data_IF_019760346876
#
_entry.id   IF_019760346876
#
_cell.length_a   1.000
_cell.length_b   1.000
_cell.length_c   1.000
_cell.angle_alpha   90.00
_cell.angle_beta   90.00
_cell.angle_gamma   90.00
#
_symmetry.space_group_name_H-M   'P 1'
#
loop_
_entity.id
_entity.type
_entity.pdbx_description
1 polymer ?
#
# COMPACT_ATOMS: atom_id res chain seq x y z
N UNK A 1 -12.01 8.68 -0.52
CA UNK A 1 -11.37 10.08 -0.47
C UNK A 1 -10.17 9.96 -0.43
N UNK A 2 -9.12 10.23 -1.41
CA UNK A 2 -7.52 9.65 -1.89
C UNK A 2 -6.99 10.76 -0.72
N UNK A 3 -6.12 10.50 -0.27
CA UNK A 3 -5.07 10.87 1.23
C UNK A 3 -4.20 11.31 0.32
N UNK A 4 -4.48 12.37 -0.86
CA UNK A 4 -3.28 13.16 -1.55
C UNK A 4 -2.94 14.75 -0.95
N UNK A 5 -3.47 14.46 0.18
CA UNK A 5 -2.53 16.08 1.34
C UNK A 5 -3.11 15.79 2.78
N UNK A 6 -2.49 16.49 3.54
CA UNK A 6 -2.27 16.28 5.14
C UNK A 6 -3.92 16.15 5.49
N UNK A 7 -4.63 17.07 5.53
CA UNK A 7 -6.19 17.28 5.46
C UNK A 7 -6.65 15.48 5.32
N UNK A 8 -6.64 15.01 4.48
CA UNK A 8 -7.16 13.68 3.80
C UNK A 8 -6.89 12.96 4.75
N UNK A 9 -5.76 12.72 4.65
CA UNK A 9 -4.80 11.67 5.18
C UNK A 9 -5.23 11.81 6.64
N UNK A 10 -5.37 12.68 7.90
CA UNK A 10 -5.96 12.88 8.93
C UNK A 10 -6.76 12.09 8.97
N UNK A 11 -8.25 12.45 7.93
CA UNK A 11 -9.32 12.23 8.27
C UNK A 11 -9.68 10.46 7.74
N UNK A 12 -8.51 10.25 6.67
CA UNK A 12 -8.59 8.70 6.51
C UNK A 12 -7.67 7.67 7.59
N UNK A 13 -6.83 8.22 8.22
CA UNK A 13 -6.21 7.86 9.21
C UNK A 13 -7.00 7.53 10.77
N UNK A 14 -7.19 8.64 10.50
CA UNK A 14 -8.81 8.47 11.52
C UNK A 14 -9.81 7.94 12.35
N UNK A 15 -10.44 7.55 10.71
CA UNK A 15 -11.25 7.21 10.25
C UNK A 15 -11.60 5.27 10.97
N UNK A 16 -12.43 4.91 11.30
CA UNK A 16 -12.46 3.42 12.07
C UNK A 16 -12.02 2.46 11.09
N UNK A 17 -10.61 2.56 11.11
CA UNK A 17 -10.00 1.04 10.30
C UNK A 17 -10.64 -0.03 10.79
N UNK A 18 -10.90 -0.82 9.76
CA UNK A 18 -11.22 -2.37 9.74
C UNK A 18 -9.29 -3.04 10.01
N UNK A 19 -9.19 -3.26 11.34
CA UNK A 19 -7.85 -3.72 11.86
C UNK A 19 -7.48 -5.37 11.08
N UNK A 20 -8.27 -5.57 10.05
CA UNK A 20 -8.51 -6.72 9.02
C UNK A 20 -8.30 -6.81 8.06
N UNK A 21 -8.08 -5.56 7.30
CA UNK A 21 -7.82 -5.33 5.67
C UNK A 21 -6.56 -5.36 5.22
N UNK A 22 -5.94 -6.54 4.72
CA UNK A 22 -4.81 -6.32 4.59
C UNK A 22 -4.12 -5.00 3.56
N UNK A 23 -3.29 -4.24 3.50
CA UNK A 23 -2.82 -3.65 2.44
C UNK A 23 -2.03 -4.06 1.38
N UNK A 24 -1.85 -3.38 -0.10
CA UNK A 24 -1.81 -3.76 -1.13
C UNK A 24 -0.16 -3.06 -1.76
N UNK A 25 0.63 -4.36 -2.03
CA UNK A 25 2.10 -3.44 -2.67
C UNK A 25 2.59 -3.77 -3.93
N UNK A 26 2.63 -2.76 -4.42
CA UNK A 26 3.02 -2.64 -5.78
C UNK A 26 4.20 -2.47 -5.75
N UNK A 27 4.95 -3.90 -6.77
CA UNK A 27 6.39 -4.03 -6.66
C UNK A 27 6.46 -3.99 -8.66
N UNK A 28 7.52 -2.96 -8.98
CA UNK A 28 7.50 -2.77 -10.75
C UNK A 28 8.74 -2.62 -10.82
N UNK A 29 9.23 -2.56 -11.96
CA UNK A 29 10.96 -2.21 -12.72
C UNK A 29 11.07 -0.50 -12.20
N UNK A 30 11.59 0.01 -12.55
CA UNK A 30 12.15 1.44 -11.71
C UNK A 30 11.36 2.36 -12.84
N UNK A 31 10.20 1.95 -13.72
CA UNK A 31 9.03 3.00 -14.22
C UNK A 31 7.88 2.14 -13.97
N UNK A 32 7.80 2.22 -12.72
CA UNK A 32 6.45 1.89 -12.47
C UNK A 32 4.96 2.74 -12.97
N UNK A 33 3.85 2.51 -14.04
CA UNK A 33 3.33 3.74 -14.50
C UNK A 33 2.56 4.49 -13.46
N UNK A 34 2.38 6.06 -13.43
CA UNK A 34 2.38 6.96 -12.39
C UNK A 34 0.99 6.70 -12.97
N UNK A 35 0.30 6.90 -11.19
CA UNK A 35 -0.73 6.81 -10.64
C UNK A 35 -1.25 5.76 -10.85
N UNK A 36 -0.69 4.73 -10.88
CA UNK A 36 -1.47 2.99 -10.78
C UNK A 36 -2.02 2.74 -9.42
N UNK A 37 -1.37 3.38 -8.52
CA UNK A 37 -1.67 3.06 -7.02
C UNK A 37 -3.00 4.08 -6.84
N UNK A 38 -3.03 5.00 -7.45
CA UNK A 38 -4.17 5.66 -7.56
C UNK A 38 -5.45 5.14 -8.25
N UNK A 39 -4.91 4.54 -9.29
CA UNK A 39 -6.19 4.15 -9.86
C UNK A 39 -6.60 2.68 -8.94
N UNK A 40 -5.76 2.13 -8.59
CA UNK A 40 -6.19 0.72 -8.28
C UNK A 40 -6.98 1.03 -6.77
N UNK A 41 -6.63 2.35 -6.01
CA UNK A 41 -7.39 1.99 -4.68
C UNK A 41 -8.41 3.55 -4.85
N UNK A 42 -8.39 3.74 -6.65
CA UNK A 42 -10.07 4.25 -6.82
C UNK A 42 -10.92 3.09 -7.17
N UNK A 43 -10.54 2.10 -7.63
CA UNK A 43 -11.23 0.86 -8.37
C UNK A 43 -11.77 -0.12 -6.85
N UNK A 44 -11.32 0.14 -6.10
CA UNK A 44 -11.49 -0.21 -4.70
C UNK A 44 -12.42 -0.04 -3.81
N UNK A 45 -12.12 1.73 -4.29
CA UNK A 45 -13.46 2.42 -3.45
C UNK A 45 -15.10 2.74 -4.42
N UNK A 46 -14.84 2.73 -5.67
CA UNK A 46 -16.02 2.72 -6.46
C UNK A 46 -16.91 1.36 -6.82
N UNK A 47 -16.22 0.74 -7.18
CA UNK A 47 -16.64 -0.76 -7.69
C UNK A 47 -16.84 -1.77 -6.40
N UNK A 48 -16.11 -2.11 -5.57
CA UNK A 48 -15.82 -3.13 -5.02
C UNK A 48 -16.63 -3.06 -2.98
N UNK A 49 -17.45 -3.64 -3.11
CA UNK A 49 -17.88 -3.63 -2.09
C UNK A 49 -17.97 -4.29 -1.12
N UNK A 50 -17.05 -5.43 -1.62
CA UNK A 50 -16.49 -5.98 -0.54
C UNK A 50 -14.92 -5.73 -0.10
N UNK A 51 -14.61 -4.18 -0.49
CA UNK A 51 -13.42 -3.90 0.23
C UNK A 51 -13.47 -2.55 1.31
N UNK A 52 -14.56 -2.89 1.68
CA UNK A 52 -15.17 -2.02 3.27
C UNK A 52 -14.73 -0.84 2.33
N UNK A 53 -14.73 -0.22 1.48
CA UNK A 53 -13.92 1.15 0.54
C UNK A 53 -13.03 1.84 1.77
N UNK A 54 -12.88 3.15 1.62
CA UNK A 54 -11.44 3.95 1.69
C UNK A 54 -10.20 3.12 1.95
N UNK A 55 -9.73 3.05 0.45
CA UNK A 55 -8.96 2.64 0.21
C UNK A 55 -7.80 4.14 -0.38
N UNK A 56 -6.41 3.73 -0.11
CA UNK A 56 -5.14 4.81 -0.30
C UNK A 56 -4.25 4.78 -0.60
N UNK A 57 -3.95 5.47 -2.05
CA UNK A 57 -2.55 5.81 -2.82
C UNK A 57 -1.62 6.67 -2.40
N UNK A 58 -0.34 6.74 -1.68
CA UNK A 58 0.28 8.21 -1.29
C UNK A 58 1.40 8.46 -2.13
N UNK A 59 1.19 9.62 -2.52
CA UNK A 59 1.66 10.25 -3.12
C UNK A 59 3.14 10.62 -2.57
N UNK A 60 4.94 10.34 -3.49
CA UNK A 60 5.62 10.38 -3.03
C UNK A 60 6.19 12.18 -1.89
N UNK A 61 5.56 12.83 -2.39
CA UNK A 61 5.68 14.29 -1.55
C UNK A 61 4.64 14.08 0.01
N UNK A 62 3.51 13.66 0.06
CA UNK A 62 3.05 13.23 1.25
C UNK A 62 3.78 12.36 2.43
N UNK A 63 4.44 11.40 1.28
CA UNK A 63 5.41 10.52 2.32
C UNK A 63 6.18 11.34 2.59
N UNK A 64 7.43 12.65 1.54
CA UNK A 64 7.89 12.92 2.11
C UNK A 64 8.11 14.46 3.50
N UNK A 65 6.05 14.74 3.62
CA UNK A 65 5.91 15.69 4.13
C UNK A 65 5.47 15.05 5.66
N UNK A 66 4.82 13.41 5.73
CA UNK A 66 4.50 12.44 7.29
C UNK A 66 5.71 12.48 7.51
N UNK A 67 7.03 12.40 6.75
CA UNK A 67 8.43 12.25 7.59
C UNK A 67 8.87 13.35 8.18
N UNK A 68 9.03 14.52 7.42
CA UNK A 68 9.29 15.89 7.84
C UNK A 68 8.46 16.49 9.69
N UNK A 69 7.08 15.78 9.85
CA UNK A 69 6.68 16.30 10.55
C UNK A 69 6.59 15.09 11.98
N UNK A 70 6.77 15.47 13.23
CA UNK A 70 6.89 14.76 13.99
C UNK A 70 5.06 14.00 14.61
N UNK A 71 4.18 15.48 14.86
CA UNK A 71 2.84 15.07 14.75
C UNK A 71 2.17 14.15 13.75
N UNK A 72 2.34 14.23 12.30
CA UNK A 72 1.86 13.04 11.79
C UNK A 72 3.11 11.44 11.68
N UNK A 73 4.10 11.33 12.17
CA UNK A 73 4.52 10.02 12.82
C UNK A 73 3.88 10.05 13.58
N UNK A 74 3.35 10.88 14.55
CA UNK A 74 2.89 9.80 16.14
C UNK A 74 1.54 9.25 15.46
N UNK A 75 0.51 9.86 14.51
CA UNK A 75 -0.51 9.53 13.69
C UNK A 75 -0.23 8.29 13.73
N UNK A 76 1.07 7.54 12.98
CA UNK A 76 1.03 6.55 13.02
C UNK A 76 1.99 5.86 14.12
N UNK A 77 1.91 6.11 14.81
CA UNK A 77 2.72 5.45 16.21
C UNK A 77 3.82 5.41 15.82
N UNK A 78 4.43 6.10 15.11
CA UNK A 78 5.77 5.89 15.20
C UNK A 78 6.74 7.12 15.86
N UNK A 79 7.96 6.65 16.31
CA UNK A 79 8.68 6.91 17.74
C UNK A 79 9.29 8.49 16.72
N UNK A 80 9.23 9.45 17.17
CA UNK A 80 10.14 10.91 16.89
C UNK A 80 11.69 10.50 16.35
N UNK A 81 12.73 10.87 15.77
CA UNK A 81 14.01 10.98 15.13
C UNK A 81 14.63 9.81 15.88
N UNK A 82 15.10 8.73 15.34
CA UNK A 82 16.25 8.41 16.24
C UNK A 82 17.68 8.85 15.36
N UNK A 83 18.41 9.34 16.37
CA UNK A 83 19.58 10.20 16.08
C UNK A 83 20.63 9.85 14.72
N UNK A 84 20.45 8.38 14.98
CA UNK A 84 21.25 7.53 13.73
C UNK A 84 20.41 7.86 12.82
N UNK A 85 18.54 8.21 12.70
CA UNK A 85 18.11 7.77 11.16
C UNK A 85 17.58 8.98 11.32
N UNK A 86 17.78 9.95 10.67
CA UNK A 86 16.84 10.96 10.42
C UNK A 86 15.15 10.69 9.55
N UNK A 87 14.39 11.46 10.01
CA UNK A 87 13.14 10.96 9.89
C UNK A 87 12.80 11.31 8.04
N UNK A 88 13.52 11.96 7.31
CA UNK A 88 13.49 12.29 6.39
C UNK A 88 14.45 11.16 5.09
N UNK A 89 15.30 10.07 6.09
CA UNK A 89 16.36 9.03 5.66
C UNK A 89 15.29 8.32 4.75
N UNK A 90 16.31 7.35 4.11
CA UNK A 90 15.68 6.15 3.79
C UNK A 90 14.85 4.66 5.14
N UNK A 91 15.74 4.96 5.92
CA UNK A 91 15.12 4.58 7.09
C UNK A 91 13.84 5.00 7.88
N UNK A 92 13.94 6.44 7.59
CA UNK A 92 12.65 6.70 8.41
C UNK A 92 11.54 6.96 7.12
N UNK A 93 11.59 6.51 5.97
CA UNK A 93 10.47 6.68 5.17
C UNK A 93 10.11 4.95 4.86
N UNK A 94 10.92 4.01 5.33
CA UNK A 94 10.69 2.76 5.26
C UNK A 94 9.91 2.43 6.54
N UNK A 95 9.89 3.44 7.76
CA UNK A 95 8.96 3.23 8.82
C UNK A 95 7.23 3.61 8.60
N UNK A 96 7.37 4.42 7.86
CA UNK A 96 6.30 5.37 7.06
C UNK A 96 5.68 4.09 6.49
N UNK A 97 6.21 3.30 5.60
CA UNK A 97 5.33 2.50 4.53
C UNK A 97 5.08 1.31 5.18
N UNK A 98 5.66 1.01 6.26
CA UNK A 98 5.80 -0.45 7.04
C UNK A 98 4.05 0.16 7.69
N UNK A 99 4.46 1.31 8.64
CA UNK A 99 3.21 1.59 9.30
C UNK A 99 1.92 2.06 8.75
N UNK A 100 2.08 2.46 7.51
CA UNK A 100 0.51 2.84 6.42
C UNK A 100 0.35 1.14 6.18
N UNK A 101 1.09 0.77 5.62
CA UNK A 101 0.70 -1.00 5.04
C UNK A 101 0.19 -1.31 6.73
N UNK A 102 0.42 -1.48 7.61
CA UNK A 102 0.10 -2.33 9.08
C UNK A 102 -1.06 -2.06 9.20
N UNK A 103 -1.27 -0.55 9.20
CA UNK A 103 -2.88 -0.33 9.19
C UNK A 103 -3.76 -0.25 8.29
N UNK A 104 -3.53 -0.73 7.34
CA UNK A 104 -4.50 -1.50 6.10
C UNK A 104 -5.16 -0.30 5.37
N UNK A 105 -6.20 -0.53 4.04
CA UNK A 105 -6.69 0.20 3.22
C UNK A 105 -5.50 0.93 2.53
N UNK A 106 -4.51 0.51 2.57
CA UNK A 106 -3.17 1.01 1.90
C UNK A 106 -2.31 0.34 0.53
N UNK A 107 -2.34 1.28 -0.44
CA UNK A 107 -1.71 1.30 -1.86
C UNK A 107 -0.44 1.76 -1.69
N UNK A 108 0.64 0.79 -1.41
CA UNK A 108 1.94 1.25 -1.20
C UNK A 108 2.97 0.76 -2.90
N UNK A 109 3.93 1.83 -3.23
CA UNK A 109 4.28 1.27 -4.11
C UNK A 109 5.94 1.99 -4.08
N UNK A 110 6.85 0.86 -4.69
CA UNK A 110 8.25 1.77 -4.62
C UNK A 110 9.10 0.70 -3.91
N UNK A 111 10.70 1.17 -4.59
CA UNK A 111 11.84 0.03 -3.80
C UNK A 111 11.46 0.01 -2.03
N UNK A 112 11.60 1.26 -1.55
CA UNK A 112 11.49 1.23 -0.01
C UNK A 112 10.11 1.25 0.69
N UNK A 113 9.00 0.69 0.08
CA UNK A 113 7.98 0.40 0.21
C UNK A 113 8.43 -1.49 0.07
N UNK A 114 9.19 -1.83 -0.83
CA UNK A 114 9.08 -3.08 -1.30
C UNK A 114 9.76 -3.46 0.04
N UNK A 115 10.98 -2.68 0.54
CA UNK A 115 12.13 -3.19 1.63
C UNK A 115 11.44 -2.74 3.06
N UNK A 116 10.32 -2.28 2.91
CA UNK A 116 9.68 -2.01 4.40
C UNK A 116 8.31 -2.37 4.53
N UNK A 117 7.89 -3.56 3.78
CA UNK A 117 6.54 -4.59 3.74
C UNK A 117 7.28 -6.05 3.61
N UNK A 118 8.67 -5.94 3.60
CA UNK A 118 9.54 -7.63 3.53
C UNK A 118 9.20 -8.36 4.55
N UNK A 119 8.93 -7.65 5.70
CA UNK A 119 8.90 -8.47 7.17
C UNK A 119 7.11 -8.98 7.60
N UNK A 120 6.19 -8.22 6.99
CA UNK A 120 4.96 -7.93 7.14
C UNK A 120 4.49 -9.27 6.24
N UNK A 121 3.37 -9.59 7.05
CA UNK A 121 2.61 -11.05 6.70
C UNK A 121 1.22 -10.65 6.08
N UNK A 122 0.52 -9.43 6.25
CA UNK A 122 -0.97 -8.52 6.49
C UNK A 122 -0.63 -7.90 4.81
N UNK A 123 -0.31 -8.55 3.82
CA UNK A 123 0.24 -7.69 2.80
C UNK A 123 0.03 -8.70 1.63
N UNK A 124 -1.25 -8.08 0.56
CA UNK A 124 -0.99 -8.40 -0.69
C UNK A 124 -0.09 -7.87 -1.69
N UNK A 125 0.55 -8.87 -2.36
CA UNK A 125 1.68 -8.59 -3.44
C UNK A 125 1.60 -8.82 -4.61
N UNK A 126 2.28 -7.40 -5.33
CA UNK A 126 1.63 -7.90 -6.84
C UNK A 126 2.91 -7.36 -7.42
N UNK A 127 3.76 -7.98 -8.34
CA UNK A 127 4.65 -7.79 -9.58
C UNK A 127 4.16 -7.66 -10.76
N UNK A 128 4.66 -6.10 -10.99
CA UNK A 128 4.25 -5.62 -12.49
C UNK A 128 5.67 -6.12 -12.88
N UNK A 129 5.76 -6.84 -14.34
CA UNK A 129 6.83 -7.06 -14.80
C UNK A 129 7.57 -8.69 -14.20
N UNK A 130 8.78 -9.21 -14.79
CA UNK A 130 9.15 -10.70 -13.53
C UNK A 130 9.32 -10.71 -12.51
N UNK A 131 8.92 -11.43 -11.86
CA UNK A 131 9.25 -11.56 -10.37
C UNK A 131 10.45 -11.91 -10.49
N UNK A 132 11.54 -10.92 -9.47
CA UNK A 132 12.72 -11.00 -8.66
C UNK A 132 13.08 -12.53 -8.72
N UNK A 133 13.90 -13.25 -9.11
CA UNK A 133 14.24 -14.25 -9.15
C UNK A 133 14.51 -14.86 -7.64
N UNK A 134 13.40 -15.48 -7.40
CA UNK A 134 13.11 -16.00 -5.99
C UNK A 134 11.87 -15.74 -5.06
N UNK A 135 10.66 -15.27 -6.21
CA UNK A 135 9.56 -14.97 -6.54
C UNK A 135 8.86 -16.22 -5.38
N UNK A 136 8.94 -16.25 -4.13
CA UNK A 136 8.05 -17.03 -3.42
C UNK A 136 6.96 -16.63 -2.93
N UNK A 137 6.71 -14.86 -2.71
CA UNK A 137 6.41 -14.28 -1.75
C UNK A 137 5.32 -13.31 -2.79
N UNK A 138 4.86 -13.33 -3.91
CA UNK A 138 4.02 -12.52 -4.85
C UNK A 138 2.57 -13.14 -4.74
N UNK A 139 1.44 -12.50 -4.42
CA UNK A 139 0.21 -13.31 -4.60
C UNK A 139 -0.16 -13.02 -6.27
N UNK A 140 0.19 -11.67 -7.29
CA UNK A 140 -0.17 -11.60 -8.26
C UNK A 140 0.97 -11.12 -9.33
N UNK A 141 1.53 -12.24 -10.13
CA UNK A 141 2.58 -10.97 -11.18
C UNK A 141 1.95 -11.18 -12.54
N UNK A 142 1.89 -9.70 -13.06
CA UNK A 142 1.33 -9.47 -14.52
C UNK A 142 2.46 -8.98 -14.97
N UNK A 143 2.26 -9.72 -16.36
CA UNK A 143 3.15 -8.90 -17.46
C UNK A 143 2.30 -7.31 -18.25
N UNK A 144 3.19 -6.39 -17.68
CA UNK A 144 2.54 -5.26 -18.35
C UNK A 144 2.38 -4.96 -20.01
N UNK A 145 3.65 -5.96 -20.42
CA UNK A 145 3.46 -5.64 -21.88
C UNK A 145 1.92 -6.83 -22.29
N UNK A 146 1.81 -7.29 -21.54
CA UNK A 146 0.25 -8.23 -22.23
C UNK A 146 -1.34 -7.34 -21.50
N UNK A 147 -0.92 -6.47 -20.32
CA UNK A 147 -2.37 -5.48 -20.06
C UNK A 147 -2.14 -3.98 -20.29
N UNK A 148 -2.82 -3.66 -20.74
CA UNK A 148 -3.09 -1.79 -20.41
C UNK A 148 -3.09 -1.23 -19.10
N UNK A 149 -3.04 -0.18 -19.46
CA UNK A 149 -2.92 0.57 -18.61
C UNK A 149 -4.12 1.20 -17.60
N UNK A 150 -4.98 0.50 -18.06
CA UNK A 150 -6.62 1.13 -17.76
C UNK A 150 -6.95 -0.10 -17.30
N UNK A 151 -6.51 -1.27 -17.37
CA UNK A 151 -7.14 -2.96 -16.74
C UNK A 151 -6.91 -3.18 -16.12
N UNK A 152 -4.74 -2.51 -15.60
CA UNK A 152 -4.34 -3.01 -14.43
C UNK A 152 -5.42 -3.04 -13.26
N UNK A 153 -5.65 -2.16 -13.18
CA UNK A 153 -6.08 -1.64 -12.08
C UNK A 153 -7.68 -2.63 -11.61
N UNK A 154 -8.31 -2.72 -12.25
CA UNK A 154 -9.17 -3.66 -12.20
C UNK A 154 -8.76 -5.44 -11.71
N UNK A 155 -8.14 -5.69 -12.34
CA UNK A 155 -7.33 -7.32 -12.11
C UNK A 155 -6.55 -7.04 -11.32
N UNK A 156 -6.26 -6.21 -10.70
CA UNK A 156 -5.27 -6.13 -8.95
C UNK A 156 -6.52 -5.92 -8.17
N UNK A 157 -7.57 -5.28 -8.28
CA UNK A 157 -8.51 -5.29 -7.62
C UNK A 157 -9.30 -6.02 -7.32
N UNK A 158 -10.37 -7.08 -8.23
CA UNK A 158 -10.50 -8.29 -8.46
C UNK A 158 -10.26 -9.33 -7.68
N UNK A 159 -8.45 -9.66 -8.15
CA UNK A 159 -7.74 -11.01 -7.13
C UNK A 159 -7.27 -10.43 -6.19
N UNK A 160 -7.40 -9.30 -5.21
CA UNK A 160 -7.17 -8.66 -3.97
C UNK A 160 -8.45 -9.14 -3.24
N UNK A 161 -9.91 -8.91 -3.60
CA UNK A 161 -11.21 -9.43 -2.93
C UNK A 161 -11.15 -10.72 -3.29
N UNK A 162 -10.59 -11.87 -4.04
CA UNK A 162 -10.64 -12.87 -4.25
C UNK A 162 -10.06 -13.65 -3.16
N UNK A 163 -8.65 -13.20 -2.96
CA UNK A 163 -7.64 -13.69 -2.04
C UNK A 163 -8.09 -13.09 -0.54
N UNK A 164 -8.90 -12.01 -0.09
CA UNK A 164 -8.87 -11.71 0.94
C UNK A 164 -10.29 -12.70 1.42
N UNK A 165 -11.20 -12.74 0.64
CA UNK A 165 -12.46 -14.00 0.93
C UNK A 165 -12.19 -15.20 1.23
N UNK A 166 -10.71 -16.35 0.15
CA UNK A 166 -10.45 -16.98 0.84
C UNK A 166 -9.42 -17.28 2.13
N UNK A 167 -9.28 -15.84 2.48
CA UNK A 167 -8.42 -16.44 4.10
C UNK A 167 -9.77 -15.58 4.87
N UNK A 168 -10.25 -15.13 4.62
CA UNK A 168 -11.57 -15.18 5.69
C UNK A 168 -12.15 -16.88 5.87
N UNK A 169 -12.23 -17.14 4.88
CA UNK A 169 -13.36 -18.37 4.77
C UNK A 169 -12.33 -19.59 5.68
N UNK A 170 -10.46 -19.27 5.54
CA UNK A 170 -9.56 -20.25 6.18
C UNK A 170 -9.53 -20.23 7.66
N UNK A 171 -9.80 -18.58 7.91
CA UNK A 171 -9.56 -18.10 9.12
C UNK A 171 -10.59 -18.26 10.39
N UNK A 172 -11.86 -19.49 9.59
CA UNK A 172 -13.06 -19.42 10.13
C UNK A 172 -13.01 -21.11 10.29
N UNK A 173 -12.14 -21.66 10.46
CA UNK A 173 -12.37 -23.65 9.97
C UNK A 173 -10.98 -23.83 11.16
#
# INVERSE_FOLDING_TARGET
>A
MLANDLPSFHRWFLAAGAATCPAILLHGFPDLQEGLGDAVARHLNEFDEDAAGNWSAFAPELIAEIAAHSAQRNLLGLADSCKNCPPSSPCGRRKIFAALADHGHAVVEGPLAVEACAPLSNIFRVSLGPAPFGGRNFHLVLSPELFCARSMPAIIGDTYLEWMAAREMADTV
#
